data_IF_912879007331
#
_entry.id   IF_912879007331
#
_cell.length_a   1.000
_cell.length_b   1.000
_cell.length_c   1.000
_cell.angle_alpha   90.00
_cell.angle_beta   90.00
_cell.angle_gamma   90.00
#
_symmetry.space_group_name_H-M   'P 1'
#
loop_
_entity.id
_entity.type
_entity.pdbx_description
1 polymer ?
#
# COMPACT_ATOMS: atom_id res chain seq x y z
N UNK A 1 -2.62 2.38 -16.56
CA UNK A 1 -1.27 1.56 -15.98
C UNK A 1 -1.67 0.51 -15.89
N UNK A 2 -0.63 -0.68 -16.47
CA UNK A 2 -1.06 -2.34 -16.13
C UNK A 2 -0.59 -2.41 -14.88
N UNK A 3 -1.40 -3.35 -14.48
CA UNK A 3 -2.02 -3.92 -12.88
C UNK A 3 -0.39 -4.67 -12.42
N UNK A 4 0.32 -5.49 -13.68
CA UNK A 4 1.26 -6.88 -13.03
C UNK A 4 1.84 -5.59 -13.43
N UNK A 5 2.31 -4.62 -13.77
CA UNK A 5 3.18 -3.61 -13.86
C UNK A 5 3.58 -3.00 -12.31
N UNK A 6 2.13 -2.63 -11.68
CA UNK A 6 1.84 -2.10 -10.69
C UNK A 6 1.99 -3.19 -9.35
N UNK A 7 1.80 -4.47 -9.48
CA UNK A 7 2.23 -5.08 -9.12
C UNK A 7 3.85 -5.54 -8.47
N UNK A 8 4.41 -5.52 -9.56
CA UNK A 8 5.86 -5.60 -9.33
C UNK A 8 6.34 -4.58 -8.89
N UNK A 9 5.95 -3.20 -9.09
CA UNK A 9 6.80 -2.33 -8.20
C UNK A 9 6.56 -2.33 -7.28
N UNK A 10 5.22 -2.55 -6.37
CA UNK A 10 4.95 -2.68 -4.84
C UNK A 10 5.69 -3.96 -4.44
N UNK A 11 6.03 -5.00 -5.00
CA UNK A 11 6.61 -6.05 -4.49
C UNK A 11 8.20 -5.41 -4.09
N UNK A 12 8.62 -4.48 -5.46
CA UNK A 12 10.24 -4.07 -5.77
C UNK A 12 10.49 -2.87 -4.47
N UNK A 13 9.49 -1.84 -4.36
CA UNK A 13 9.65 -1.23 -3.31
C UNK A 13 9.49 -1.76 -1.55
N UNK A 14 8.65 -2.78 -1.34
CA UNK A 14 8.76 -3.43 0.01
C UNK A 14 9.97 -4.08 0.19
N UNK A 15 10.66 -4.98 -1.18
CA UNK A 15 11.98 -5.60 -0.72
C UNK A 15 12.53 -4.47 -0.79
N UNK A 16 12.74 -3.43 -1.14
CA UNK A 16 14.38 -2.03 -1.14
C UNK A 16 13.54 -1.27 0.22
N UNK A 17 12.92 -1.30 0.26
CA UNK A 17 12.34 -0.55 1.29
C UNK A 17 11.11 -1.12 2.22
N UNK A 18 12.11 -1.79 3.24
CA UNK A 18 11.25 -2.65 4.52
C UNK A 18 10.43 -1.57 5.10
N UNK A 19 10.72 -0.19 5.39
CA UNK A 19 10.03 0.32 6.28
C UNK A 19 8.25 1.41 5.63
N UNK A 20 8.69 0.61 4.69
CA UNK A 20 7.13 0.91 3.34
C UNK A 20 6.18 -0.58 3.43
N UNK A 21 6.72 -1.28 3.91
CA UNK A 21 5.87 -2.51 4.09
C UNK A 21 4.88 -2.71 4.76
N UNK A 22 4.70 -1.89 5.96
CA UNK A 22 3.30 -1.55 6.97
C UNK A 22 2.35 -0.77 5.74
N UNK A 23 2.35 -0.08 4.97
CA UNK A 23 1.03 0.83 4.09
C UNK A 23 0.80 -0.33 3.11
N UNK A 24 1.75 -1.40 2.51
CA UNK A 24 1.19 -2.20 1.78
C UNK A 24 0.29 -3.52 2.62
N UNK A 25 0.78 -4.09 3.78
CA UNK A 25 0.21 -4.79 4.57
C UNK A 25 -0.85 -4.40 5.02
N UNK A 26 -1.28 -3.53 5.46
CA UNK A 26 -2.36 -2.62 5.62
C UNK A 26 -3.65 -2.43 4.89
N UNK A 27 -3.64 -2.31 3.54
CA UNK A 27 -3.66 -1.86 2.17
C UNK A 27 -4.19 -3.14 1.31
N UNK A 28 -3.32 -4.51 1.24
CA UNK A 28 -3.25 -5.33 0.48
C UNK A 28 -3.55 -6.69 1.08
N UNK A 29 -4.22 -7.62 0.20
CA UNK A 29 -3.46 -8.81 1.15
C UNK A 29 -3.58 -9.15 -0.24
N UNK A 30 -3.01 -10.64 -0.27
CA UNK A 30 -2.10 -11.76 -1.59
C UNK A 30 -3.17 -11.89 -2.22
N UNK A 31 -4.24 -12.18 -2.24
CA UNK A 31 -5.22 -12.62 -3.25
C UNK A 31 -5.48 -11.47 -4.09
N UNK A 32 -5.07 -10.29 -3.83
CA UNK A 32 -4.93 -9.17 -4.25
C UNK A 32 -3.90 -9.14 -5.65
N UNK A 33 -2.86 -9.85 -5.76
CA UNK A 33 -2.68 -10.19 -6.62
C UNK A 33 -3.05 -11.01 -8.23
N UNK A 34 -2.92 -10.02 -9.28
CA UNK A 34 -3.15 -11.12 -10.58
C UNK A 34 -2.49 -12.25 -10.64
N UNK A 35 -0.62 -12.10 -10.32
CA UNK A 35 0.08 -13.39 -10.40
C UNK A 35 0.29 -13.51 -9.35
N UNK A 36 -0.24 -14.96 -9.11
CA UNK A 36 0.20 -16.01 -7.79
C UNK A 36 1.87 -15.55 -7.34
N UNK A 37 2.64 -15.94 -7.85
CA UNK A 37 3.89 -16.04 -7.49
C UNK A 37 4.34 -14.40 -6.42
N UNK A 38 3.81 -13.13 -7.20
CA UNK A 38 3.88 -11.73 -6.26
C UNK A 38 3.13 -11.99 -4.73
N UNK A 39 1.81 -12.68 -5.47
CA UNK A 39 1.18 -12.88 -4.27
C UNK A 39 1.57 -13.47 -2.77
N UNK A 40 2.39 -14.24 -3.35
CA UNK A 40 3.58 -15.45 -2.68
C UNK A 40 4.85 -14.66 -1.75
N UNK A 41 5.11 -14.11 -2.65
CA UNK A 41 6.62 -13.23 -2.36
C UNK A 41 6.02 -11.82 -1.39
N UNK A 42 4.18 -11.31 -1.31
CA UNK A 42 3.69 -10.52 -0.81
C UNK A 42 3.24 -11.23 0.79
N UNK A 43 2.97 -12.53 0.97
CA UNK A 43 2.81 -13.34 1.91
C UNK A 43 4.03 -13.56 2.78
N UNK A 44 5.09 -13.98 1.97
CA UNK A 44 6.22 -14.29 2.45
C UNK A 44 7.10 -13.19 3.76
N UNK A 45 6.83 -12.30 2.87
CA UNK A 45 7.15 -10.52 3.08
C UNK A 45 6.14 -10.40 4.83
N UNK A 46 5.10 -10.90 4.85
CA UNK A 46 3.96 -10.78 5.78
C UNK A 46 4.04 -11.40 7.25
N UNK A 47 4.82 -12.75 6.39
CA UNK A 47 5.13 -13.76 7.41
C UNK A 47 6.40 -13.01 8.11
N UNK A 48 7.07 -12.93 7.24
CA UNK A 48 8.69 -12.46 8.48
C UNK A 48 8.24 -11.73 9.29
N UNK A 49 7.34 -10.46 8.60
CA UNK A 49 7.43 -9.20 9.50
C UNK A 49 6.50 -9.85 11.56
N UNK A 50 5.49 -10.42 10.33
CA UNK A 50 4.59 -10.90 12.16
C UNK A 50 5.21 -11.52 12.89
N UNK A 51 6.66 -12.09 12.69
CA UNK A 51 7.82 -12.90 13.09
C UNK A 51 8.88 -12.20 13.93
N UNK A 52 8.35 -10.61 13.64
CA UNK A 52 9.46 -9.98 14.16
C UNK A 52 10.93 -9.93 12.93
N UNK A 53 10.86 -10.48 11.75
CA UNK A 53 11.93 -10.51 11.40
C UNK A 53 11.97 -9.51 9.79
N UNK A 54 12.78 -8.88 9.88
CA UNK A 54 12.57 -7.80 8.54
C UNK A 54 13.00 -8.66 6.98
N UNK A 55 11.74 -8.40 6.36
CA UNK A 55 11.91 -8.20 5.13
C UNK A 55 12.29 -7.71 3.82
N UNK A 56 13.71 -7.78 4.21
CA UNK A 56 14.57 -7.11 2.74
C UNK A 56 15.14 -8.70 1.91
N UNK A 57 15.59 -8.14 1.10
CA UNK A 57 15.63 -8.18 -0.45
C UNK A 57 16.24 -10.22 0.15
N UNK A 58 17.26 -10.17 0.78
CA UNK A 58 18.59 -10.75 0.85
C UNK A 58 17.96 -11.62 1.50
N UNK A 59 16.94 -11.59 2.38
CA UNK A 59 16.00 -12.47 3.53
C UNK A 59 15.46 -13.20 3.20
N UNK A 60 14.34 -12.45 1.93
CA UNK A 60 13.32 -13.06 1.19
C UNK A 60 13.58 -14.15 -0.18
N UNK A 61 14.72 -13.53 -0.69
CA UNK A 61 15.28 -14.26 -2.08
C UNK A 61 15.91 -15.23 -1.76
N UNK A 62 16.19 -15.54 -0.09
CA UNK A 62 17.12 -16.79 0.23
C UNK A 62 16.11 -18.02 0.91
N UNK A 63 14.80 -17.62 0.93
CA UNK A 63 13.27 -18.39 1.27
C UNK A 63 12.63 -18.66 -0.13
N UNK A 64 13.00 -18.15 -1.00
CA UNK A 64 12.03 -18.26 -2.42
C UNK A 64 12.41 -19.35 -3.44
N UNK A 65 11.92 -20.25 -4.22
CA UNK A 65 12.20 -21.03 -5.27
C UNK A 65 13.23 -20.24 -6.32
N UNK A 66 13.72 -20.90 -7.06
CA UNK A 66 14.57 -20.43 -8.10
C UNK A 66 13.52 -19.71 -9.22
N UNK A 67 12.61 -20.00 -9.82
CA UNK A 67 11.65 -19.45 -10.24
C UNK A 67 10.81 -17.75 -9.46
N UNK A 68 10.67 -18.15 -8.18
CA UNK A 68 10.45 -16.69 -7.46
C UNK A 68 11.45 -15.59 -7.70
N UNK A 69 12.40 -16.42 -6.99
CA UNK A 69 14.14 -15.48 -6.93
C UNK A 69 13.95 -14.69 -8.38
N UNK A 70 14.04 -15.04 -8.67
CA UNK A 70 14.04 -14.38 -10.62
C UNK A 70 13.09 -13.15 -10.96
N UNK A 71 11.67 -13.71 -10.51
CA UNK A 71 10.49 -12.91 -10.88
C UNK A 71 11.32 -11.71 -9.30
N UNK A 72 11.05 -11.90 -8.04
CA UNK A 72 11.70 -11.24 -7.04
C UNK A 72 12.69 -10.18 -7.74
N UNK A 73 13.71 -10.71 -8.27
CA UNK A 73 14.82 -9.69 -9.07
C UNK A 73 14.12 -8.64 -10.03
N UNK A 74 13.63 -9.48 -11.18
CA UNK A 74 12.82 -8.34 -12.10
C UNK A 74 11.60 -7.43 -11.44
N UNK A 75 11.03 -7.49 -9.90
CA UNK A 75 10.83 -6.64 -9.62
C UNK A 75 11.57 -5.53 -8.86
N UNK A 76 12.75 -5.47 -8.84
CA UNK A 76 13.51 -4.13 -8.69
C UNK A 76 14.20 -3.27 -9.88
N UNK A 77 13.80 -4.13 -10.99
CA UNK A 77 13.94 -3.84 -12.49
C UNK A 77 12.79 -2.74 -13.03
N UNK A 78 11.89 -3.32 -12.50
CA UNK A 78 10.14 -2.64 -12.56
C UNK A 78 10.04 -1.19 -12.07
N UNK A 79 10.65 -1.24 -10.84
CA UNK A 79 10.56 0.07 -10.05
C UNK A 79 10.68 1.47 -10.40
N UNK A 80 9.54 2.07 -10.95
CA UNK A 80 10.05 3.78 -11.55
C UNK A 80 10.28 4.65 -10.79
N UNK A 81 9.56 5.14 -9.48
CA UNK A 81 9.85 5.83 -8.33
C UNK A 81 9.08 5.81 -7.06
N UNK A 82 9.75 5.67 -6.09
CA UNK A 82 9.02 4.97 -4.51
C UNK A 82 8.16 6.00 -4.60
N UNK A 83 7.95 7.68 -4.75
CA UNK A 83 7.28 8.40 -4.59
C UNK A 83 6.24 8.26 -5.28
N UNK A 84 5.81 7.29 -6.01
CA UNK A 84 4.53 6.64 -6.83
C UNK A 84 3.72 5.10 -5.59
N UNK A 85 4.45 4.98 -4.94
CA UNK A 85 4.13 3.88 -3.70
C UNK A 85 2.64 3.69 -3.86
N UNK A 86 2.17 4.77 -3.54
CA UNK A 86 0.69 4.71 -3.15
C UNK A 86 -0.22 4.72 -4.22
N UNK A 87 -0.18 5.12 -5.11
CA UNK A 87 -0.87 4.99 -6.80
C UNK A 87 -0.62 3.44 -7.19
N UNK A 88 0.77 2.59 -7.05
CA UNK A 88 0.71 1.23 -7.35
C UNK A 88 -0.34 0.46 -6.71
N UNK A 89 0.16 0.93 -5.24
CA UNK A 89 -0.72 -0.28 -4.03
C UNK A 89 -2.66 -0.03 -4.77
N UNK A 90 -2.88 1.33 -4.75
CA UNK A 90 -4.09 1.63 -5.53
C UNK A 90 -4.57 0.86 -6.45
N UNK A 91 -3.35 0.98 -7.49
CA UNK A 91 -4.03 0.23 -8.76
C UNK A 91 -3.86 -1.45 -8.70
N UNK A 92 -3.27 -1.75 -8.37
CA UNK A 92 -3.24 -3.38 -7.35
C UNK A 92 -4.75 -3.62 -7.35
N UNK A 93 -4.90 -2.62 -6.19
CA UNK A 93 -6.34 -2.72 -5.20
C UNK A 93 -7.67 -2.39 -6.59
N UNK A 94 -7.60 -1.75 -7.50
CA UNK A 94 -8.46 -1.36 -8.30
C UNK A 94 -8.36 -2.69 -9.27
N UNK A 95 -7.22 -3.06 -9.80
CA UNK A 95 -7.21 -4.19 -10.45
C UNK A 95 -8.06 -5.11 -9.94
N UNK A 96 -7.74 -5.75 -8.87
CA UNK A 96 -8.19 -6.75 -8.10
C UNK A 96 -10.04 -6.48 -8.16
N UNK A 97 -10.37 -5.34 -7.61
CA UNK A 97 -11.74 -5.26 -7.47
C UNK A 97 -12.55 -5.31 -9.00
N UNK A 98 -11.89 -4.90 -10.16
CA UNK A 98 -12.23 -5.25 -11.44
C UNK A 98 -12.59 -6.64 -11.85
N UNK A 99 -11.52 -7.65 -11.59
CA UNK A 99 -11.32 -9.05 -11.40
C UNK A 99 -12.68 -9.68 -11.31
N UNK A 100 -12.83 -9.14 -9.64
CA UNK A 100 -13.72 -9.70 -8.39
C UNK A 100 -14.99 -9.79 -9.18
N UNK A 101 -15.41 -8.18 -9.86
CA UNK A 101 -16.83 -7.57 -10.24
C UNK A 101 -16.85 -8.65 -11.49
N UNK A 102 -16.05 -7.99 -12.60
CA UNK A 102 -16.14 -9.04 -13.44
C UNK A 102 -16.36 -10.57 -13.50
N UNK A 103 -15.78 -10.90 -12.33
CA UNK A 103 -16.24 -12.94 -12.11
C UNK A 103 -17.86 -12.70 -11.32
N UNK A 104 -18.07 -12.13 -10.45
CA UNK A 104 -19.02 -11.67 -9.92
C UNK A 104 -20.10 -11.29 -11.51
N UNK A 105 -20.54 -10.75 -11.99
CA UNK A 105 -21.26 -10.43 -13.17
C UNK A 105 -21.15 -11.70 -13.94
N UNK A 106 -20.14 -12.18 -14.19
CA UNK A 106 -20.35 -13.81 -15.21
C UNK A 106 -20.98 -14.82 -15.02
N UNK A 107 -21.03 -14.97 -13.53
CA UNK A 107 -21.16 -15.84 -12.54
C UNK A 107 -22.76 -15.52 -12.65
N UNK A 108 -23.38 -14.19 -12.37
CA UNK A 108 -24.47 -14.14 -12.48
C UNK A 108 -25.29 -14.20 -13.84
N UNK A 109 -24.28 -13.73 -15.30
CA UNK A 109 -25.45 -13.90 -16.04
C UNK A 109 -24.94 -15.54 -16.85
N UNK A 110 -24.59 -16.19 -16.29
CA UNK A 110 -24.67 -17.92 -16.40
C UNK A 110 -25.17 -18.78 -15.58
N UNK A 111 -25.88 -18.08 -15.10
CA UNK A 111 -26.61 -18.70 -13.42
C UNK A 111 -28.05 -18.37 -14.38
N UNK A 112 -28.86 -19.84 -14.62
CA UNK A 112 -30.04 -19.95 -14.82
C UNK A 112 -31.50 -19.60 -13.98
N UNK A 113 -30.98 -18.19 -12.46
CA UNK A 113 -31.59 -17.95 -12.14
C UNK A 113 -32.45 -17.07 -12.68
N UNK A 114 -34.28 -16.82 -11.53
CA UNK A 114 -35.13 -15.61 -12.49
C UNK A 114 -34.60 -14.13 -12.30
N UNK A 115 -35.70 -13.62 -13.04
CA UNK A 115 -35.40 -12.12 -12.55
C UNK A 115 -34.96 -11.26 -11.48
N UNK A 116 -35.91 -12.06 -10.42
CA UNK A 116 -36.07 -11.23 -9.02
C UNK A 116 -34.64 -11.88 -8.13
N UNK A 117 -34.11 -13.15 -8.63
CA UNK A 117 -32.94 -13.61 -8.15
C UNK A 117 -31.53 -12.66 -9.08
N UNK A 118 -31.52 -12.81 -10.16
CA UNK A 118 -31.08 -11.55 -10.40
C UNK A 118 -30.90 -10.59 -9.74
N UNK A 119 -31.54 -9.86 -9.66
CA UNK A 119 -32.23 -8.09 -9.56
C UNK A 119 -31.44 -8.31 -7.68
N UNK A 120 -32.07 -9.37 -7.22
CA UNK A 120 -31.28 -9.26 -5.52
C UNK A 120 -29.71 -9.74 -5.52
N UNK A 121 -29.11 -10.39 -6.31
CA UNK A 121 -27.45 -10.61 -6.64
C UNK A 121 -26.70 -9.29 -6.87
N UNK A 122 -27.38 -9.04 -8.06
CA UNK A 122 -26.59 -7.56 -8.24
C UNK A 122 -26.80 -6.92 -7.24
N UNK A 123 -27.83 -6.26 -6.37
CA UNK A 123 -28.15 -5.57 -5.30
C UNK A 123 -26.66 -5.67 -4.12
N UNK A 124 -26.67 -7.10 -4.07
CA UNK A 124 -25.71 -7.71 -2.96
C UNK A 124 -24.12 -7.25 -3.66
N UNK A 125 -23.65 -7.33 -5.45
CA UNK A 125 -22.66 -7.18 -5.49
C UNK A 125 -22.21 -5.68 -5.41
N UNK A 126 -23.34 -4.63 -5.49
CA UNK A 126 -23.69 -2.74 -5.68
C UNK A 126 -22.99 -3.00 -3.86
N UNK A 127 -23.89 -3.48 -3.09
CA UNK A 127 -23.49 -3.27 -1.67
C UNK A 127 -21.93 -3.24 -1.44
N UNK A 128 -21.23 -4.83 -1.59
CA UNK A 128 -20.10 -5.45 -1.55
C UNK A 128 -19.08 -4.31 -2.06
N UNK A 129 -19.76 -4.45 -3.10
CA UNK A 129 -18.18 -2.52 -3.97
C UNK A 129 -18.68 -1.63 -3.09
N UNK A 130 -19.64 -0.74 -2.60
CA UNK A 130 -20.01 0.27 -1.58
C UNK A 130 -18.83 -0.01 -0.19
N UNK A 131 -19.02 -0.97 0.19
CA UNK A 131 -18.27 -0.92 1.51
C UNK A 131 -16.55 -1.47 1.07
N UNK A 132 -16.24 -1.98 0.63
CA UNK A 132 -15.11 -2.07 0.17
C UNK A 132 -14.40 -0.70 0.10
N UNK A 133 -15.35 0.44 -0.97
CA UNK A 133 -15.01 1.94 -1.10
C UNK A 133 -14.85 2.63 -0.09
N UNK A 134 -16.21 2.87 1.25
CA UNK A 134 -16.17 3.20 2.37
C UNK A 134 -14.84 2.69 3.20
N UNK A 135 -14.22 1.53 3.34
CA UNK A 135 -12.88 1.36 4.06
C UNK A 135 -11.75 2.03 3.68
N UNK A 136 -11.87 2.05 2.29
CA UNK A 136 -11.03 2.59 1.48
C UNK A 136 -10.66 4.33 1.86
N UNK A 137 -11.62 4.64 1.82
CA UNK A 137 -11.79 6.06 1.87
C UNK A 137 -11.74 6.55 3.56
N UNK A 138 -12.36 5.67 4.46
CA UNK A 138 -11.97 6.09 5.65
C UNK A 138 -10.46 5.34 6.41
N UNK A 139 -9.28 4.97 6.11
CA UNK A 139 -8.35 4.37 5.82
C UNK A 139 -7.27 5.75 5.78
N UNK A 140 -7.74 5.95 4.38
CA UNK A 140 -7.18 7.47 3.56
C UNK A 140 -7.36 8.11 4.26
N UNK A 141 -8.61 8.79 5.10
CA UNK A 141 -8.72 9.65 5.61
C UNK A 141 -8.28 9.72 7.15
N UNK A 142 -8.34 8.81 7.67
CA UNK A 142 -7.25 8.49 8.81
C UNK A 142 -5.73 8.52 9.11
N UNK A 143 -5.12 8.34 8.01
CA UNK A 143 -3.61 8.67 7.24
C UNK A 143 -3.20 9.32 7.40
N UNK A 144 -4.43 10.58 6.70
CA UNK A 144 -3.84 12.13 6.79
C UNK A 144 -3.89 13.07 8.19
N UNK A 145 -5.08 12.39 8.37
CA UNK A 145 -5.61 12.71 9.70
C UNK A 145 -3.88 12.78 11.02
N UNK A 146 -3.85 11.25 10.85
CA UNK A 146 -2.24 11.10 11.74
C UNK A 146 -0.83 11.64 10.91
N UNK A 147 -1.28 12.10 9.66
CA UNK A 147 0.01 12.61 8.84
C UNK A 147 0.11 14.35 9.64
N UNK A 148 -1.17 15.14 9.82
CA UNK A 148 -1.59 15.93 10.45
C UNK A 148 -0.86 15.80 11.97
N UNK A 149 -1.21 15.21 12.86
CA UNK A 149 -0.98 14.90 14.04
C UNK A 149 0.42 14.96 14.57
N UNK A 150 1.61 14.49 13.43
CA UNK A 150 2.68 14.20 13.42
C UNK A 150 3.27 15.23 12.87
N UNK A 151 2.45 16.25 12.32
CA UNK A 151 3.11 17.22 11.33
C UNK A 151 3.40 18.60 12.86
N UNK A 152 2.38 18.67 13.14
CA UNK A 152 1.88 19.26 14.51
C UNK A 152 2.29 19.33 15.37
N UNK A 153 2.78 17.82 15.93
CA UNK A 153 3.78 17.49 17.20
C UNK A 153 5.14 17.67 16.49
N UNK A 154 5.57 17.54 15.40
CA UNK A 154 7.25 18.16 15.16
C UNK A 154 6.81 19.36 14.81
N UNK A 155 6.01 20.33 14.95
CA UNK A 155 5.97 22.20 14.65
C UNK A 155 6.19 22.28 16.72
N UNK A 156 5.76 21.70 16.82
CA UNK A 156 5.65 22.07 18.50
C UNK A 156 6.90 21.11 19.40
N UNK A 157 7.49 20.66 18.55
CA UNK A 157 9.37 20.09 19.64
C UNK A 157 9.82 21.43 19.11
N UNK A 158 10.79 22.43 20.67
CA UNK A 158 11.43 23.13 20.92
C UNK A 158 12.49 22.94 19.37
N UNK A 159 12.35 24.10 18.58
CA UNK A 159 13.81 23.55 17.44
C UNK A 159 14.54 24.21 18.58
N UNK A 160 16.23 22.90 18.49
CA UNK A 160 17.10 23.82 18.75
C UNK A 160 18.12 24.60 18.19
N UNK A 161 17.24 25.63 18.61
CA UNK A 161 17.59 26.74 17.41
C UNK A 161 18.93 27.59 18.80
N UNK A 162 19.62 27.91 17.71
CA UNK A 162 20.58 29.09 18.28
C UNK A 162 20.30 30.54 18.69
N UNK A 163 19.79 30.71 20.13
CA UNK A 163 19.37 32.43 20.05
C UNK A 163 20.58 33.45 19.32
N UNK A 164 20.09 34.10 18.45
CA UNK A 164 21.00 34.99 17.96
C UNK A 164 21.33 36.25 19.20
N UNK A 165 20.32 36.30 20.24
CA UNK A 165 20.83 37.18 21.20
C UNK A 165 20.01 38.60 20.86
N UNK A 166 19.16 38.94 19.31
CA UNK A 166 18.27 39.84 19.42
C UNK A 166 16.88 39.52 19.57
N UNK A 167 16.30 39.44 20.86
CA UNK A 167 15.45 39.03 21.08
C UNK A 167 13.86 39.46 20.22
N UNK A 168 13.77 40.94 19.30
CA UNK A 168 13.12 40.86 18.80
C UNK A 168 13.02 39.73 17.77
N UNK A 169 14.30 39.37 17.11
CA UNK A 169 14.72 38.67 15.99
C UNK A 169 14.03 36.70 16.10
N UNK A 170 14.91 36.44 17.26
CA UNK A 170 14.38 35.52 18.12
C UNK A 170 13.15 34.69 17.87
N UNK A 171 11.63 36.29 18.51
CA UNK A 171 10.94 35.64 18.66
C UNK A 171 10.23 35.65 17.49
N UNK A 172 10.32 36.53 15.89
CA UNK A 172 9.92 36.52 14.74
C UNK A 172 10.44 34.97 13.57
N UNK A 173 11.56 34.80 14.33
CA UNK A 173 12.40 33.46 13.48
C UNK A 173 11.95 31.91 14.39
N UNK A 174 12.15 32.24 15.36
CA UNK A 174 11.92 30.86 16.12
C UNK A 174 13.83 30.57 16.84
N UNK A 175 14.92 31.35 16.39
CA UNK A 175 16.45 31.63 16.36
C UNK A 175 16.50 31.08 14.99
N UNK A 176 18.19 30.38 14.90
CA UNK A 176 19.18 30.10 13.62
C UNK A 176 18.83 28.68 14.04
N UNK A 177 18.33 27.77 13.08
CA UNK A 177 18.43 26.65 12.46
C UNK A 177 19.56 25.82 12.48
N UNK A 178 19.81 25.12 13.51
CA UNK A 178 21.23 24.22 13.81
C UNK A 178 21.34 23.06 12.74
N UNK A 179 22.17 23.45 11.46
CA UNK A 179 22.25 22.58 10.58
C UNK A 179 23.59 21.55 11.00
N UNK A 180 22.81 20.60 11.30
CA UNK A 180 24.01 19.49 11.78
C UNK A 180 24.37 18.64 10.35
#
# INVERSE_FOLDING_TARGET
MNTIVAEKAVIGIMLMKPELQDDAFSSLTYKMFELKALGNIFLLCKDMADKGQRADTVSVISKCDDDTKVLAMQCFETVPSISGYNTYINCVMDGWRKRELTAALTKLLTDDGDADEMSAALFHIAERQQYIMAHQKERSAKDFADGIDAFLSWMKKPSDSIQTGFGSLDTMTGGLARNG
#
